data_IF_580181187613
#
_entry.id   IF_580181187613
#
_cell.length_a   1.000
_cell.length_b   1.000
_cell.length_c   1.000
_cell.angle_alpha   90.00
_cell.angle_beta   90.00
_cell.angle_gamma   90.00
#
_symmetry.space_group_name_H-M   'P 1'
#
loop_
_entity.id
_entity.type
_entity.pdbx_description
1 polymer ?
#
# COMPACT_ATOMS: atom_id res chain seq x y z
N UNK A 1 -10.94 -36.98 6.16
CA UNK A 1 -11.31 -35.27 5.17
C UNK A 1 -10.68 -34.21 6.21
N UNK A 2 -9.83 -33.56 6.10
CA UNK A 2 -9.25 -32.50 7.27
C UNK A 2 -10.56 -31.16 6.38
N UNK A 3 -11.17 -30.87 7.08
CA UNK A 3 -12.12 -29.37 6.67
C UNK A 3 -10.69 -28.43 7.25
N UNK A 4 -10.25 -27.61 5.89
CA UNK A 4 -9.67 -26.56 6.41
C UNK A 4 -10.30 -25.43 7.12
N UNK A 5 -10.21 -24.86 7.97
CA UNK A 5 -10.76 -23.28 8.22
C UNK A 5 -10.72 -22.53 7.62
N UNK A 6 -11.33 -21.33 6.86
CA UNK A 6 -10.72 -20.61 6.04
C UNK A 6 -10.12 -19.85 6.49
N UNK A 7 -8.64 -19.35 5.84
CA UNK A 7 -8.13 -18.36 6.71
C UNK A 7 -8.28 -17.07 6.85
N UNK A 8 -8.36 -16.49 7.92
CA UNK A 8 -9.51 -15.05 7.84
C UNK A 8 -8.61 -14.30 6.76
N UNK A 9 -8.94 -13.44 6.12
CA UNK A 9 -8.15 -12.65 4.86
C UNK A 9 -7.23 -11.63 5.52
N UNK A 10 -6.25 -11.36 5.54
CA UNK A 10 -5.27 -10.72 5.95
C UNK A 10 -5.71 -9.35 5.03
N UNK A 11 -5.57 -8.37 6.06
CA UNK A 11 -5.57 -7.25 5.31
C UNK A 11 -4.25 -7.08 4.14
N UNK A 12 -3.94 -6.13 3.32
CA UNK A 12 -3.01 -5.51 2.64
C UNK A 12 -2.28 -4.40 3.76
N UNK A 13 -1.17 -4.71 3.66
CA UNK A 13 0.11 -3.54 4.27
C UNK A 13 1.05 -2.94 3.47
N UNK A 14 0.80 -2.04 3.60
CA UNK A 14 2.36 -1.03 2.67
C UNK A 14 2.69 -0.66 3.43
N UNK A 15 4.14 -1.30 3.99
CA UNK A 15 5.02 -0.05 4.42
C UNK A 15 6.33 0.76 4.31
N UNK A 16 5.69 1.83 4.35
CA UNK A 16 6.34 3.13 3.50
C UNK A 16 7.46 3.54 4.85
N UNK A 17 8.47 3.87 4.15
CA UNK A 17 9.55 5.05 5.28
C UNK A 17 9.17 6.45 5.39
N UNK A 18 9.99 6.61 6.52
CA UNK A 18 9.18 8.11 7.23
C UNK A 18 10.17 9.10 6.24
N UNK A 19 10.21 9.10 4.79
CA UNK A 19 11.12 10.06 4.90
C UNK A 19 10.44 11.32 3.63
N UNK A 20 10.56 12.37 3.02
CA UNK A 20 9.60 13.11 2.61
C UNK A 20 9.58 12.72 1.43
N UNK A 21 10.10 11.94 0.62
CA UNK A 21 9.76 11.94 -1.31
C UNK A 21 8.35 10.89 -0.83
N UNK A 22 7.66 10.04 0.03
CA UNK A 22 6.64 9.29 0.28
C UNK A 22 5.64 9.60 1.09
N UNK A 23 6.32 10.76 1.50
CA UNK A 23 4.78 11.49 2.45
C UNK A 23 3.36 11.70 2.06
N UNK A 24 3.80 12.05 0.57
CA UNK A 24 2.32 12.15 -0.19
C UNK A 24 1.68 11.07 -0.83
N UNK A 25 2.30 9.88 -0.38
CA UNK A 25 1.24 8.47 -0.54
C UNK A 25 0.92 8.17 1.08
N UNK A 26 1.34 8.50 2.33
CA UNK A 26 0.83 8.19 3.47
C UNK A 26 -0.61 9.63 3.46
N UNK A 27 -0.46 10.69 2.54
CA UNK A 27 -1.23 11.49 3.26
C UNK A 27 -2.19 11.15 2.01
N UNK A 28 -2.23 10.81 0.58
CA UNK A 28 -3.09 9.93 -0.02
C UNK A 28 -3.91 8.91 0.38
N UNK A 29 -2.97 8.30 1.47
CA UNK A 29 -4.16 7.42 1.96
C UNK A 29 -4.74 7.23 3.14
N UNK A 30 -4.58 8.56 3.91
CA UNK A 30 -5.45 9.11 4.68
C UNK A 30 -6.94 9.76 4.40
N UNK A 31 -7.07 10.18 2.83
CA UNK A 31 -7.75 10.12 2.49
C UNK A 31 -9.25 9.79 2.23
N UNK A 32 -8.51 8.06 2.12
CA UNK A 32 -9.03 6.99 1.15
C UNK A 32 -10.32 6.35 2.66
N UNK A 33 -11.43 6.08 2.55
CA UNK A 33 -12.13 5.70 3.82
C UNK A 33 -11.75 4.14 3.73
N UNK A 34 -11.41 3.48 3.25
CA UNK A 34 -10.93 1.91 2.75
C UNK A 34 -9.19 1.82 3.73
N UNK A 35 -8.92 2.63 4.07
CA UNK A 35 -7.24 2.88 4.43
C UNK A 35 -7.68 3.17 5.89
N UNK A 36 -6.26 2.54 6.41
CA UNK A 36 -6.02 2.93 8.29
C UNK A 36 -4.55 2.84 7.97
N UNK A 37 -4.36 4.26 8.20
CA UNK A 37 -2.82 4.84 8.29
C UNK A 37 -2.51 4.54 9.42
N UNK A 38 -0.87 3.78 10.71
CA UNK A 38 -0.84 4.29 11.48
C UNK A 38 1.28 4.22 11.43
N UNK A 39 1.34 5.03 12.54
CA UNK A 39 2.84 5.22 12.52
C UNK A 39 3.61 3.87 13.25
N UNK A 40 4.46 3.52 12.76
CA UNK A 40 5.18 2.41 13.27
C UNK A 40 6.67 2.77 13.21
N UNK A 41 7.12 3.16 14.37
CA UNK A 41 8.40 3.50 14.60
C UNK A 41 9.17 3.87 13.07
N UNK A 42 10.55 3.70 12.29
CA UNK A 42 10.80 4.63 11.13
C UNK A 42 9.55 4.29 10.14
N UNK A 43 8.57 3.76 10.34
CA UNK A 43 7.81 3.58 9.35
C UNK A 43 6.65 3.89 9.49
N UNK A 44 5.56 4.45 8.32
CA UNK A 44 4.29 4.72 8.12
C UNK A 44 3.60 3.27 7.63
N UNK A 45 2.70 2.40 8.29
CA UNK A 45 1.62 1.36 7.73
C UNK A 45 0.53 1.83 6.84
N UNK A 46 -0.03 1.45 6.10
CA UNK A 46 -0.94 1.61 5.22
C UNK A 46 -1.34 0.69 4.81
N UNK A 47 -2.97 0.65 5.75
CA UNK A 47 -3.66 -1.13 5.84
C UNK A 47 -5.08 -1.06 4.62
N UNK A 48 -5.67 -2.04 4.43
CA UNK A 48 -6.61 -1.89 3.86
C UNK A 48 -7.24 -3.34 3.38
N UNK A 49 -8.61 -4.05 4.08
CA UNK A 49 -9.11 -4.95 3.83
C UNK A 49 -9.39 -5.14 2.24
N UNK A 50 -9.30 -4.63 1.47
CA UNK A 50 -10.21 -3.80 0.10
C UNK A 50 -8.58 -3.55 -0.45
N UNK A 51 -8.74 -4.22 -1.93
CA UNK A 51 -7.77 -3.42 -2.57
C UNK A 51 -7.69 -1.80 -3.17
N UNK A 52 -6.56 -1.50 -3.21
CA UNK A 52 -6.15 0.05 -3.16
C UNK A 52 -5.93 0.23 -4.44
N UNK A 53 -5.86 1.40 -4.87
CA UNK A 53 -4.93 2.02 -6.00
C UNK A 53 -4.53 3.27 -5.85
N UNK A 54 -3.15 3.62 -6.41
CA UNK A 54 -2.78 5.03 -6.20
C UNK A 54 -2.21 5.33 -7.93
N UNK A 55 -2.00 6.79 -8.29
CA UNK A 55 -1.75 7.52 -9.27
C UNK A 55 -0.59 8.21 -9.12
N UNK A 56 0.34 7.67 -9.98
CA UNK A 56 1.93 8.79 -9.69
C UNK A 56 1.08 9.95 -9.73
N UNK A 57 0.62 10.77 -10.84
CA UNK A 57 0.50 12.29 -11.08
C UNK A 57 0.31 13.17 -9.88
N UNK A 58 -1.55 11.90 -9.76
CA UNK A 58 -2.07 12.83 -8.50
C UNK A 58 -1.68 12.80 -6.96
N UNK A 59 -0.29 11.79 -6.93
CA UNK A 59 0.64 12.00 -5.97
C UNK A 59 1.56 13.19 -6.07
N UNK A 60 2.14 13.70 -7.24
CA UNK A 60 3.02 14.51 -7.61
C UNK A 60 4.69 13.94 -7.52
N UNK A 61 4.53 12.36 -7.68
CA UNK A 61 5.43 11.44 -7.31
C UNK A 61 6.42 12.03 -8.91
N UNK A 62 8.13 12.20 -8.64
CA UNK A 62 8.62 11.42 -9.83
C UNK A 62 8.89 10.26 -10.19
N UNK A 63 9.22 9.61 -11.57
CA UNK A 63 9.62 8.32 -11.55
C UNK A 63 10.34 7.49 -10.98
N UNK A 64 11.15 8.23 -10.63
CA UNK A 64 12.55 7.56 -9.58
C UNK A 64 11.77 7.29 -8.10
N UNK A 65 10.81 8.20 -7.51
CA UNK A 65 10.42 7.47 -6.13
C UNK A 65 9.08 6.74 -6.42
N UNK A 66 8.19 7.58 -7.84
CA UNK A 66 7.39 5.89 -7.90
C UNK A 66 7.84 4.60 -8.06
N UNK A 67 8.69 3.97 -9.05
CA UNK A 67 9.16 2.91 -8.76
C UNK A 67 10.11 2.41 -6.94
N UNK A 68 10.00 3.37 -6.57
CA UNK A 68 10.84 3.04 -5.12
C UNK A 68 9.03 2.69 -4.01
N UNK A 69 8.06 2.89 -4.43
CA UNK A 69 7.08 3.09 -3.26
C UNK A 69 7.07 1.96 -2.35
N UNK A 70 7.30 0.72 -2.43
CA UNK A 70 7.54 -0.13 -1.99
C UNK A 70 8.87 -1.23 -1.03
N UNK A 71 10.01 0.23 -1.14
CA UNK A 71 10.90 -0.28 -0.50
C UNK A 71 11.14 -0.46 0.63
N UNK A 72 10.25 0.15 1.78
CA UNK A 72 10.05 -0.60 2.93
C UNK A 72 9.33 -2.04 3.38
N UNK A 73 8.41 -1.96 2.10
CA UNK A 73 7.84 -3.44 2.17
C UNK A 73 6.60 -3.81 1.50
N UNK A 74 6.02 -4.88 1.44
CA UNK A 74 4.64 -5.09 0.95
C UNK A 74 4.22 -6.29 2.05
N UNK A 75 2.99 -6.39 2.54
CA UNK A 75 1.92 -7.54 2.46
C UNK A 75 0.97 -7.54 1.65
N UNK A 76 0.99 -8.28 0.58
CA UNK A 76 -0.34 -7.82 -0.35
C UNK A 76 0.04 -8.30 -1.86
N UNK A 77 -0.90 -8.41 -2.47
CA UNK A 77 -0.20 -8.79 -4.02
C UNK A 77 -0.73 -7.39 -4.95
N UNK A 78 0.63 -6.93 -5.67
CA UNK A 78 0.32 -6.13 -6.55
C UNK A 78 0.15 -6.41 -7.85
N UNK A 79 -1.60 -6.11 -8.07
CA UNK A 79 -2.15 -6.58 -9.08
C UNK A 79 -1.42 -5.69 -10.67
N UNK A 80 -0.95 -4.99 -10.73
CA UNK A 80 -0.62 -3.87 -11.63
C UNK A 80 0.23 -2.70 -10.75
N UNK A 81 1.47 -2.43 -11.65
CA UNK A 81 2.82 -1.59 -11.26
C UNK A 81 2.94 -1.31 -12.45
N UNK A 82 2.46 0.15 -12.92
CA UNK A 82 2.68 0.64 -14.23
C UNK A 82 3.16 2.36 -14.54
N UNK A 83 2.87 2.56 -15.17
CA UNK A 83 4.38 4.51 -15.21
C UNK A 83 3.14 4.98 -14.70
N UNK A 84 2.24 5.08 -14.19
CA UNK A 84 1.13 5.94 -13.91
C UNK A 84 0.38 5.63 -12.77
N UNK A 85 0.30 4.23 -12.61
CA UNK A 85 -0.76 3.33 -12.13
C UNK A 85 -0.53 2.41 -11.35
N UNK A 86 -0.68 1.98 -9.79
CA UNK A 86 -0.16 1.03 -9.38
C UNK A 86 -1.84 0.48 -8.21
N UNK A 87 -2.02 -1.12 -8.66
CA UNK A 87 -2.64 -1.08 -7.97
C UNK A 87 -2.88 -2.66 -6.53
N UNK A 88 -2.85 -2.69 -5.94
CA UNK A 88 -2.57 -3.43 -4.62
C UNK A 88 -4.09 -4.19 -4.26
N UNK A 89 -3.54 -5.72 -3.77
CA UNK A 89 -5.14 -6.49 -3.25
C UNK A 89 -4.81 -6.66 -2.17
N UNK A 90 -5.37 -7.36 -0.96
CA UNK A 90 -5.28 -8.24 0.01
C UNK A 90 -4.38 -9.71 -0.60
N UNK A 91 -3.75 -10.62 -0.29
CA UNK A 91 -3.88 -11.81 0.08
C UNK A 91 -5.31 -12.81 -0.10
N UNK A 92 -5.44 -13.66 -0.88
CA UNK A 92 -6.40 -14.75 -0.45
C UNK A 92 -5.91 -15.53 -0.32
#
# INVERSE_FOLDING_TARGET
MRTQTPQPRQPLQIFVLNVPEFAPLTEAARQLPSCRVEARGDYTVISSDVPIAFERRALGLKPAVWYGLFTGGLDGRIESYERDIVRIAPRA
#
